data_IF_988042518606
#
_entry.id   IF_988042518606
#
_cell.length_a   1.000
_cell.length_b   1.000
_cell.length_c   1.000
_cell.angle_alpha   90.00
_cell.angle_beta   90.00
_cell.angle_gamma   90.00
#
_symmetry.space_group_name_H-M   'P 1'
#
loop_
_entity.id
_entity.type
_entity.pdbx_description
1 polymer ?
#
# COMPACT_ATOMS: atom_id res chain seq x y z
N UNK A 1 1.59 -13.56 -10.27
CA UNK A 1 2.65 -13.23 -9.60
C UNK A 1 2.59 -11.97 -9.87
N UNK A 2 3.06 -10.61 -8.83
CA UNK A 2 3.55 -9.29 -9.46
C UNK A 2 4.98 -9.08 -9.10
N UNK A 3 5.26 -8.41 -10.33
CA UNK A 3 6.87 -8.16 -10.47
C UNK A 3 7.48 -6.79 -9.13
N UNK A 4 8.53 -6.89 -8.98
CA UNK A 4 9.01 -5.96 -8.02
C UNK A 4 10.21 -5.37 -8.49
N UNK A 5 10.72 -4.02 -8.62
CA UNK A 5 11.61 -3.55 -8.86
C UNK A 5 12.42 -2.78 -7.92
N UNK A 6 13.94 -3.08 -7.59
CA UNK A 6 14.55 -2.32 -7.16
C UNK A 6 15.46 -1.26 -6.98
N UNK A 7 14.98 0.22 -6.77
CA UNK A 7 15.11 1.23 -6.69
C UNK A 7 15.68 2.05 -5.63
N UNK A 8 16.86 3.29 -5.74
CA UNK A 8 16.91 4.00 -4.66
C UNK A 8 17.23 3.16 -3.09
N UNK A 9 16.86 1.64 -3.27
CA UNK A 9 17.47 0.40 -2.03
C UNK A 9 16.11 0.19 -1.49
N UNK A 10 15.17 0.91 -2.37
CA UNK A 10 13.51 0.07 -1.69
C UNK A 10 13.07 -0.75 -2.81
N UNK A 11 12.43 -1.57 -2.42
CA UNK A 11 11.65 -2.87 -3.64
C UNK A 11 10.06 -2.52 -3.41
N UNK A 12 10.04 -1.66 -4.76
CA UNK A 12 9.18 -1.24 -5.11
C UNK A 12 8.10 -1.86 -6.01
N UNK A 13 6.47 -1.95 -5.81
CA UNK A 13 5.55 -2.33 -6.79
C UNK A 13 4.30 -1.51 -6.76
N UNK A 14 3.82 -2.04 -8.02
CA UNK A 14 2.29 -1.21 -8.17
C UNK A 14 1.19 -2.01 -7.06
N UNK A 15 0.13 -0.97 -6.33
CA UNK A 15 -0.90 -1.38 -6.12
C UNK A 15 -1.98 -0.26 -6.64
N UNK A 16 -3.49 -1.45 -6.59
CA UNK A 16 -4.48 -0.69 -6.66
C UNK A 16 -5.10 -0.94 -5.32
N UNK A 17 -5.60 0.15 -4.69
CA UNK A 17 -6.40 0.89 -3.59
C UNK A 17 -7.86 1.24 -4.54
N UNK A 18 -9.10 0.73 -3.91
CA UNK A 18 -10.70 1.40 -4.21
C UNK A 18 -10.99 1.76 -3.05
N UNK A 19 -12.02 3.18 -2.98
CA UNK A 19 -13.27 3.60 -2.18
C UNK A 19 -14.42 3.54 -1.98
N UNK A 20 -15.29 2.66 -2.22
CA UNK A 20 -16.93 2.88 -2.84
C UNK A 20 -16.22 2.53 -4.31
N UNK A 21 -16.90 3.23 -5.30
CA UNK A 21 -17.05 3.19 -6.57
C UNK A 21 -15.37 3.97 -7.19
N UNK A 22 -14.91 4.37 -7.02
CA UNK A 22 -13.62 5.13 -6.84
C UNK A 22 -11.99 4.08 -6.89
N UNK A 23 -11.33 3.97 -7.90
CA UNK A 23 -9.76 3.53 -7.47
C UNK A 23 -8.35 4.56 -8.14
N UNK A 24 -7.35 4.30 -7.58
CA UNK A 24 -6.38 4.55 -7.28
C UNK A 24 -5.37 3.36 -7.88
N UNK A 25 -4.15 3.74 -9.12
CA UNK A 25 -2.96 2.98 -9.38
C UNK A 25 -2.27 3.84 -9.08
N UNK A 26 -1.70 2.69 -7.34
CA UNK A 26 0.02 3.70 -6.97
C UNK A 26 0.85 2.52 -7.84
N UNK A 27 1.72 3.37 -7.91
CA UNK A 27 3.15 3.26 -8.62
C UNK A 27 4.09 3.15 -8.44
N UNK A 28 4.60 3.81 -7.12
CA UNK A 28 5.89 3.73 -6.36
C UNK A 28 5.07 3.10 -5.07
N UNK A 29 5.37 1.91 -4.59
CA UNK A 29 4.27 1.33 -3.41
C UNK A 29 6.01 0.56 -2.85
N UNK A 30 6.66 1.03 -2.09
CA UNK A 30 7.35 0.00 -0.85
C UNK A 30 7.00 -0.83 -0.55
N UNK A 31 7.31 -2.52 -0.27
CA UNK A 31 7.12 -3.55 0.24
C UNK A 31 7.96 -3.53 1.35
N UNK A 32 7.81 -3.31 2.57
CA UNK A 32 8.90 -3.10 3.98
C UNK A 32 7.67 -4.21 5.03
N UNK A 33 8.76 -4.81 5.04
CA UNK A 33 8.98 -5.64 6.40
C UNK A 33 9.09 -5.59 7.90
N UNK A 34 9.92 -4.16 7.57
CA UNK A 34 9.40 -3.42 8.93
C UNK A 34 8.54 -3.09 9.41
N UNK A 35 7.69 -1.88 8.53
CA UNK A 35 6.64 -1.07 8.69
C UNK A 35 5.51 -2.07 9.15
N UNK A 36 5.13 -2.10 10.20
CA UNK A 36 3.47 -2.72 10.91
C UNK A 36 2.09 -2.65 9.88
N UNK A 37 2.18 -1.35 9.54
CA UNK A 37 0.76 -1.37 9.31
C UNK A 37 0.88 -1.05 7.81
N UNK A 38 0.30 -1.18 6.59
CA UNK A 38 0.08 -0.42 4.98
C UNK A 38 0.02 0.92 5.21
N UNK A 39 0.60 1.62 4.25
CA UNK A 39 -0.01 3.36 4.39
C UNK A 39 -0.15 3.52 3.39
N UNK A 40 -1.03 4.57 2.75
CA UNK A 40 -0.94 5.54 1.61
C UNK A 40 -0.44 7.10 1.73
N UNK A 41 -0.08 7.28 0.62
CA UNK A 41 0.22 9.39 0.96
C UNK A 41 -1.23 9.89 0.88
N UNK A 42 -0.74 10.94 1.64
CA UNK A 42 -2.11 11.93 2.50
C UNK A 42 -2.78 12.49 0.62
N UNK A 43 -2.02 12.69 -0.24
CA UNK A 43 -2.07 12.97 -1.49
C UNK A 43 -2.86 12.30 -2.28
N UNK A 44 -2.74 10.69 -2.37
CA UNK A 44 -3.40 9.79 -2.83
C UNK A 44 -5.10 9.39 -2.21
N UNK A 45 -4.51 9.37 -0.82
CA UNK A 45 -5.82 9.41 -0.12
C UNK A 45 -6.84 10.48 -0.14
N UNK A 46 -6.55 11.49 -0.12
CA UNK A 46 -7.47 12.75 -0.63
C UNK A 46 -7.93 12.57 -2.19
N UNK A 47 -7.15 12.10 -3.22
CA UNK A 47 -7.25 11.91 -4.53
C UNK A 47 -8.53 10.98 -4.76
N UNK A 48 -8.32 10.05 -4.08
CA UNK A 48 -9.36 8.95 -3.67
C UNK A 48 -10.50 9.01 -2.96
N UNK A 49 -10.54 10.14 -2.52
CA UNK A 49 -12.02 10.57 -1.42
C UNK A 49 -11.91 10.47 0.02
N UNK A 50 -10.66 9.39 0.38
CA UNK A 50 -10.97 9.09 1.51
C UNK A 50 -9.99 9.81 2.94
N UNK A 51 -9.97 10.86 2.63
CA UNK A 51 -9.65 12.08 3.40
C UNK A 51 -10.22 13.04 3.44
N UNK A 52 -10.74 13.44 4.45
CA UNK A 52 -11.58 14.82 4.73
C UNK A 52 -11.15 16.30 4.86
N UNK A 53 -10.85 17.31 4.61
CA UNK A 53 -10.68 18.38 5.11
C UNK A 53 -10.16 18.78 6.50
N UNK A 54 -11.55 17.55 7.69
CA UNK A 54 -11.06 18.29 9.29
C UNK A 54 -10.41 17.05 9.31
N UNK A 55 -9.78 16.01 8.76
CA UNK A 55 -9.00 14.64 8.79
C UNK A 55 -7.28 15.28 9.42
N UNK A 56 -7.30 15.34 11.13
CA UNK A 56 -5.86 16.04 11.35
C UNK A 56 -4.83 15.15 10.63
N UNK A 57 -4.11 15.27 10.06
CA UNK A 57 -2.28 14.43 9.99
C UNK A 57 -1.74 15.00 10.50
N UNK A 58 -1.29 15.67 11.32
CA UNK A 58 -0.49 15.71 12.19
C UNK A 58 0.02 14.70 12.81
N UNK A 59 1.28 14.26 12.86
CA UNK A 59 2.29 13.74 13.75
C UNK A 59 2.11 12.23 13.46
N UNK A 60 0.37 11.81 13.47
CA UNK A 60 -0.04 10.55 13.87
C UNK A 60 -0.79 10.04 13.00
N UNK A 61 -0.73 10.59 11.55
CA UNK A 61 -1.84 10.09 10.29
C UNK A 61 -3.44 9.53 11.09
N UNK A 62 -3.99 9.09 9.61
CA UNK A 62 -5.09 8.84 10.44
C UNK A 62 -5.54 7.48 10.03
N UNK A 63 -6.19 6.48 10.66
CA UNK A 63 -6.37 4.91 9.47
C UNK A 63 -8.09 4.86 9.19
N UNK A 64 -8.11 4.60 7.93
CA UNK A 64 -9.23 4.34 7.34
C UNK A 64 -9.39 3.05 6.67
N UNK A 65 -10.50 3.16 6.30
CA UNK A 65 -10.88 0.66 5.85
C UNK A 65 -11.24 1.54 4.23
N UNK A 66 -9.95 1.56 3.10
CA UNK A 66 -10.30 0.99 2.18
C UNK A 66 -11.38 0.27 1.48
N UNK A 67 -12.56 -0.08 0.23
CA UNK A 67 -13.11 -0.94 -0.33
C UNK A 67 -12.22 -2.53 -0.29
N UNK A 68 -11.41 -2.09 -0.94
CA UNK A 68 -10.16 -3.14 -1.38
C UNK A 68 -8.83 -2.49 -1.87
N UNK A 69 -7.99 -3.61 -1.42
CA UNK A 69 -6.34 -3.54 -1.76
C UNK A 69 -6.19 -4.45 -2.72
N UNK A 70 -4.90 -4.30 -3.99
CA UNK A 70 -4.84 -5.08 -4.26
C UNK A 70 -3.12 -5.11 -4.90
N UNK A 71 -2.47 -5.97 -4.83
CA UNK A 71 -1.18 -6.02 -5.66
C UNK A 71 -1.06 -6.92 -6.52
N UNK A 72 -0.80 -7.00 -8.25
CA UNK A 72 -1.05 -7.92 -8.74
C UNK A 72 -2.35 -8.87 -8.68
N UNK A 73 -2.52 -10.63 -8.67
CA UNK A 73 -3.76 -10.90 -8.33
C UNK A 73 -3.85 -10.92 -6.80
N UNK A 74 -3.14 -10.47 -5.99
CA UNK A 74 -3.63 -10.76 -4.57
C UNK A 74 -4.35 -9.03 -3.99
N UNK A 75 -5.69 -9.63 -3.57
CA UNK A 75 -6.95 -9.07 -2.88
C UNK A 75 -7.70 -8.93 -1.83
N UNK A 76 -7.42 -8.14 -0.99
CA UNK A 76 -8.35 -7.90 0.25
C UNK A 76 -9.20 -6.74 0.09
N UNK A 77 -10.26 -7.24 0.97
CA UNK A 77 -11.49 -6.48 0.75
C UNK A 77 -11.36 -5.47 2.61
N UNK A 78 -12.07 -4.84 2.41
CA UNK A 78 -12.26 -3.87 3.51
C UNK A 78 -11.31 -3.78 4.71
N UNK A 79 -10.46 -3.44 3.88
CA UNK A 79 -8.86 -3.21 4.32
C UNK A 79 -8.41 -1.99 5.10
N UNK A 80 -8.13 -1.98 6.60
CA UNK A 80 -7.47 -0.69 6.76
C UNK A 80 -5.94 -0.26 6.44
N UNK A 81 -6.16 1.46 5.90
CA UNK A 81 -4.64 1.71 5.73
C UNK A 81 -4.52 2.69 6.80
N UNK A 82 -3.40 2.97 6.97
CA UNK A 82 -3.02 4.36 7.57
C UNK A 82 -2.66 5.36 6.56
N UNK A 83 -3.19 6.80 6.82
CA UNK A 83 -2.75 8.03 5.74
C UNK A 83 -2.20 8.85 6.40
N UNK A 84 -0.56 9.13 6.11
CA UNK A 84 0.01 9.65 6.53
C UNK A 84 1.13 10.65 5.45
N UNK A 85 1.64 11.51 5.77
CA UNK A 85 2.66 12.32 4.74
C UNK A 85 3.83 11.27 4.32
N UNK A 86 4.51 11.03 3.01
CA UNK A 86 5.61 10.46 2.78
C UNK A 86 6.59 11.09 2.79
N UNK A 87 7.61 11.10 3.28
CA UNK A 87 8.60 12.02 3.18
C UNK A 87 8.90 12.48 1.47
N UNK A 88 9.59 13.40 1.27
CA UNK A 88 9.68 14.43 0.11
C UNK A 88 10.63 13.09 -0.80
N UNK A 89 11.68 12.70 -0.10
CA UNK A 89 12.73 11.21 -0.44
C UNK A 89 11.59 10.42 -0.98
N UNK A 90 12.11 9.74 -2.36
CA UNK A 90 11.19 8.83 -2.77
C UNK A 90 10.06 8.86 -3.23
N UNK A 91 9.46 9.73 -3.06
CA UNK A 91 8.03 10.03 -3.51
C UNK A 91 7.22 9.26 -3.87
N UNK A 92 7.19 7.99 -2.61
CA UNK A 92 6.22 7.30 -2.88
C UNK A 92 5.04 7.45 -2.35
N UNK A 93 4.40 6.61 -3.42
CA UNK A 93 3.05 6.00 -3.00
C UNK A 93 2.15 5.61 -1.86
N UNK A 94 3.03 5.15 -1.05
CA UNK A 94 2.75 3.80 -0.08
C UNK A 94 3.61 3.12 -0.05
N UNK A 95 3.26 2.49 1.45
CA UNK A 95 4.16 1.37 1.82
C UNK A 95 2.99 0.21 1.80
N UNK A 96 3.67 -1.36 1.86
CA UNK A 96 3.01 -2.40 1.93
C UNK A 96 3.66 -2.85 3.16
N UNK A 97 2.93 -2.75 4.33
CA UNK A 97 3.30 -3.24 5.29
C UNK A 97 3.26 -5.01 5.87
N UNK A 98 3.70 -5.48 7.15
CA UNK A 98 3.44 -6.46 7.66
C UNK A 98 1.81 -7.13 7.79
N UNK A 99 0.39 -6.04 7.84
CA UNK A 99 -0.33 -6.48 8.03
C UNK A 99 -1.39 -7.11 6.71
N UNK A 100 -1.08 -6.24 5.40
CA UNK A 100 -1.17 -6.87 4.02
C UNK A 100 0.06 -8.45 3.77
N UNK A 101 0.79 -8.15 3.93
CA UNK A 101 2.08 -9.28 3.93
C UNK A 101 1.21 -10.19 4.47
N UNK A 102 1.49 -10.04 6.10
CA UNK A 102 0.98 -11.78 6.59
C UNK A 102 -0.78 -11.97 6.11
N UNK A 103 -1.40 -11.35 5.80
CA UNK A 103 -2.80 -11.53 5.24
C UNK A 103 -2.82 -12.01 4.14
N UNK A 104 -1.79 -11.96 3.59
CA UNK A 104 -1.95 -12.72 1.80
C UNK A 104 -0.64 -14.14 1.92
N UNK A 105 -0.21 -13.96 3.23
CA UNK A 105 0.73 -15.09 2.79
C UNK A 105 1.75 -14.37 2.02
N UNK A 106 2.36 -13.70 2.25
CA UNK A 106 3.10 -12.99 0.94
C UNK A 106 4.80 -13.50 0.86
N UNK A 107 5.52 -14.12 -0.27
CA UNK A 107 6.43 -14.52 -0.39
C UNK A 107 7.12 -13.30 -1.40
N UNK A 108 8.20 -13.12 -1.18
CA UNK A 108 9.42 -11.94 -1.94
C UNK A 108 10.25 -13.06 -2.33
N UNK A 109 10.03 -13.09 -3.27
CA UNK A 109 11.57 -14.35 -4.30
C UNK A 109 12.42 -13.08 -4.91
N UNK A 110 13.44 -12.57 -4.45
CA UNK A 110 14.82 -11.62 -4.75
C UNK A 110 15.23 -12.23 -5.88
N UNK A 111 15.56 -13.63 -6.42
CA UNK A 111 16.20 -14.22 -7.42
C UNK A 111 15.06 -13.29 -8.48
N UNK A 112 13.68 -13.87 -8.78
CA UNK A 112 13.30 -13.68 -9.75
C UNK A 112 12.34 -12.41 -9.59
N UNK A 113 12.40 -11.44 -8.60
CA UNK A 113 11.98 -10.02 -7.98
C UNK A 113 10.38 -10.11 -8.09
N UNK A 114 9.91 -11.02 -7.77
CA UNK A 114 8.90 -11.07 -7.55
C UNK A 114 7.88 -10.76 -6.37
N UNK A 115 7.06 -10.47 -5.99
CA UNK A 115 5.45 -10.58 -4.79
C UNK A 115 4.40 -11.56 -5.51
N UNK A 116 4.43 -12.72 -4.78
CA UNK A 116 3.44 -13.95 -4.90
C UNK A 116 2.83 -13.89 -3.13
N UNK A 117 1.16 -14.24 -3.33
CA UNK A 117 1.04 -15.18 -2.07
C UNK A 117 0.41 -16.40 -1.77
N UNK A 118 0.40 -17.43 -1.06
CA UNK A 118 -0.22 -18.51 -0.19
C UNK A 118 -1.00 -18.53 -0.41
N UNK A 119 -2.55 -17.24 -0.17
CA UNK A 119 -3.66 -17.77 0.21
C UNK A 119 -4.62 -17.28 -0.58
N UNK A 120 -5.68 -18.00 -1.03
CA UNK A 120 -6.73 -18.30 -1.75
C UNK A 120 -7.59 -16.81 -0.47
N UNK A 121 -7.92 -15.36 -1.02
CA UNK A 121 -8.51 -14.53 -0.53
C UNK A 121 -9.67 -13.88 -1.16
#
# INVERSE_FOLDING_TARGET
MKALVLEERLLLTEMRISSGSRFLDLKRVAVDTSAEKTIVSAANAKALGMLAEEDVTDQGGVTKTCSSISVGPLKIKDFPVDIRELSEAGKLDGVLGLDFLKRVGAKINLDSMTLSGSRVI
#
